data_IF_780096958641
#
_entry.id   IF_780096958641
#
_cell.length_a   1.000
_cell.length_b   1.000
_cell.length_c   1.000
_cell.angle_alpha   90.00
_cell.angle_beta   90.00
_cell.angle_gamma   90.00
#
_symmetry.space_group_name_H-M   'P 1'
#
loop_
_entity.id
_entity.type
_entity.pdbx_description
1 polymer ?
#
# COMPACT_ATOMS: atom_id res chain seq x y z
N UNK A 1 5.15 18.52 13.51
CA UNK A 1 6.07 18.44 12.51
C UNK A 1 6.80 19.94 12.86
N UNK A 2 8.34 20.14 12.79
CA UNK A 2 9.15 20.68 12.94
C UNK A 2 8.91 21.94 12.02
N UNK A 3 9.45 23.11 12.45
CA UNK A 3 9.25 23.94 11.79
C UNK A 3 10.26 24.29 11.08
N UNK A 4 11.47 23.78 10.87
CA UNK A 4 12.60 23.49 9.68
C UNK A 4 11.67 23.15 8.31
N UNK A 5 10.92 21.73 8.97
CA UNK A 5 10.72 20.98 7.66
C UNK A 5 8.96 22.05 7.08
N UNK A 6 8.15 22.26 8.24
CA UNK A 6 7.15 23.19 7.78
C UNK A 6 7.69 24.48 6.46
N UNK A 7 8.85 25.20 7.12
CA UNK A 7 9.20 26.11 6.26
C UNK A 7 9.90 25.52 4.71
N UNK A 8 10.42 24.30 4.68
CA UNK A 8 10.54 23.83 3.70
C UNK A 8 9.42 23.64 2.66
N UNK A 9 8.64 22.83 3.38
CA UNK A 9 7.13 22.54 3.29
C UNK A 9 6.06 23.68 2.31
N UNK A 10 6.27 24.74 2.64
CA UNK A 10 6.10 25.98 2.67
C UNK A 10 6.52 26.87 1.60
N UNK A 11 7.54 26.51 1.02
CA UNK A 11 8.48 27.15 -0.19
C UNK A 11 7.42 27.01 -1.26
N UNK A 12 7.23 28.08 -1.99
CA UNK A 12 6.12 28.13 -3.27
C UNK A 12 6.46 27.47 -4.27
N UNK A 13 7.98 26.96 -4.32
CA UNK A 13 8.10 26.05 -5.49
C UNK A 13 7.83 24.68 -5.37
N UNK A 14 8.35 23.72 -3.87
CA UNK A 14 8.52 22.89 -3.42
C UNK A 14 6.93 22.68 -3.08
N UNK A 15 6.24 23.39 -2.81
CA UNK A 15 4.67 23.49 -2.45
C UNK A 15 3.59 22.86 -3.73
N UNK A 16 4.23 23.54 -4.96
CA UNK A 16 3.40 23.71 -6.29
C UNK A 16 3.36 22.24 -6.46
N UNK A 17 2.00 21.95 -6.45
CA UNK A 17 1.01 20.70 -7.13
C UNK A 17 1.69 20.07 -8.58
N UNK A 18 1.34 21.19 -9.34
CA UNK A 18 1.68 20.81 -10.68
C UNK A 18 3.37 20.46 -11.08
N UNK A 19 4.19 21.05 -10.36
CA UNK A 19 6.02 20.49 -10.14
C UNK A 19 5.84 19.50 -9.57
N UNK A 20 5.26 18.80 -8.87
CA UNK A 20 5.13 17.38 -7.63
C UNK A 20 4.95 16.65 -9.22
N UNK A 21 3.58 16.81 -9.66
CA UNK A 21 2.72 16.05 -10.62
C UNK A 21 3.97 15.96 -11.77
N UNK A 22 4.76 16.66 -12.01
CA UNK A 22 5.89 16.78 -13.31
C UNK A 22 6.82 16.24 -12.07
N UNK A 23 7.08 15.73 -11.63
CA UNK A 23 8.20 15.03 -11.26
C UNK A 23 7.79 13.30 -10.92
N UNK A 24 6.74 13.71 -10.77
CA UNK A 24 5.74 11.77 -10.39
C UNK A 24 5.88 11.15 -11.84
N UNK A 25 5.31 11.90 -12.94
CA UNK A 25 5.34 11.85 -14.39
C UNK A 25 7.19 11.32 -14.86
N UNK A 26 7.83 12.09 -14.60
CA UNK A 26 9.18 11.94 -14.65
C UNK A 26 10.22 10.61 -14.11
N UNK A 27 9.44 10.39 -12.75
CA UNK A 27 9.52 8.85 -12.07
C UNK A 27 9.06 7.81 -12.86
N UNK A 28 7.59 7.83 -13.31
CA UNK A 28 6.70 7.09 -14.34
C UNK A 28 7.64 6.77 -15.56
N UNK A 29 8.29 7.99 -16.27
CA UNK A 29 9.17 7.73 -17.28
C UNK A 29 9.96 7.23 -17.30
N UNK A 30 11.26 7.56 -15.89
CA UNK A 30 12.24 6.55 -15.73
C UNK A 30 11.88 5.08 -15.45
N UNK A 31 10.72 4.22 -14.95
CA UNK A 31 10.04 3.26 -14.95
C UNK A 31 10.22 2.93 -16.15
N UNK A 32 10.36 3.34 -17.48
CA UNK A 32 10.94 2.62 -18.84
C UNK A 32 11.92 1.98 -18.94
N UNK A 33 13.26 2.73 -18.07
CA UNK A 33 14.78 2.07 -18.32
C UNK A 33 14.57 0.38 -17.50
N UNK A 34 13.28 0.11 -17.47
CA UNK A 34 13.40 -1.29 -16.82
C UNK A 34 12.88 -2.18 -17.95
N UNK A 35 12.20 -1.63 -19.21
CA UNK A 35 11.88 -2.30 -20.50
C UNK A 35 12.58 -3.03 -21.21
N UNK A 36 12.91 -3.98 -21.69
CA UNK A 36 13.17 -5.08 -21.65
C UNK A 36 14.27 -5.70 -21.14
N UNK A 37 14.30 -4.79 -20.13
CA UNK A 37 15.61 -5.19 -19.39
C UNK A 37 14.87 -6.50 -17.83
N UNK A 38 14.02 -5.81 -17.14
CA UNK A 38 13.62 -6.55 -16.23
C UNK A 38 11.88 -6.37 -15.77
N UNK A 39 11.46 -6.27 -16.82
CA UNK A 39 9.74 -5.63 -17.03
C UNK A 39 8.38 -6.71 -16.94
N UNK A 40 9.21 -8.12 -16.13
CA UNK A 40 8.37 -9.73 -16.48
C UNK A 40 6.60 -9.33 -15.68
N UNK A 41 6.69 -8.45 -14.20
CA UNK A 41 5.73 -7.90 -13.61
C UNK A 41 4.73 -7.53 -14.95
N UNK A 42 5.58 -6.71 -15.74
CA UNK A 42 4.28 -6.26 -17.04
C UNK A 42 3.52 -7.35 -17.69
N UNK A 43 4.89 -8.28 -18.05
CA UNK A 43 4.53 -9.77 -19.28
C UNK A 43 3.85 -10.48 -18.18
N UNK A 44 3.56 -10.93 -16.91
CA UNK A 44 2.66 -11.38 -16.27
C UNK A 44 1.49 -10.86 -16.54
N UNK A 45 0.96 -9.70 -15.55
CA UNK A 45 0.01 -8.64 -16.13
C UNK A 45 -0.53 -8.80 -17.38
N UNK A 46 0.17 -8.55 -18.34
CA UNK A 46 -0.38 -8.48 -19.74
C UNK A 46 -1.33 -9.90 -20.14
N UNK A 47 -0.49 -10.88 -19.51
CA UNK A 47 -0.74 -12.33 -19.72
C UNK A 47 -1.97 -12.55 -19.18
N UNK A 48 -2.59 -12.47 -17.89
CA UNK A 48 -3.54 -12.40 -17.11
C UNK A 48 -4.59 -11.90 -18.22
N UNK A 49 -4.94 -11.28 -18.50
CA UNK A 49 -5.81 -10.32 -19.97
C UNK A 49 -5.99 -11.23 -21.04
N UNK A 50 -4.73 -11.70 -21.55
CA UNK A 50 -5.21 -12.73 -22.74
C UNK A 50 -5.08 -14.14 -21.97
N UNK A 51 -4.89 -14.59 -21.36
CA UNK A 51 -4.87 -16.15 -20.88
C UNK A 51 -6.68 -15.65 -20.22
N UNK A 52 -7.37 -15.17 -19.64
CA UNK A 52 -8.84 -15.07 -19.49
C UNK A 52 -9.33 -15.09 -21.05
N UNK A 53 -9.01 -14.07 -21.93
CA UNK A 53 -9.57 -14.20 -23.28
C UNK A 53 -9.30 -15.36 -23.67
N UNK A 54 -8.79 -15.93 -23.77
CA UNK A 54 -8.29 -18.19 -24.51
C UNK A 54 -9.06 -18.60 -23.34
N UNK A 55 -9.01 -18.80 -22.66
CA UNK A 55 -9.96 -19.24 -21.17
C UNK A 55 -9.06 -20.55 -21.06
N UNK A 56 -7.29 -20.21 -20.65
CA UNK A 56 -6.14 -20.65 -19.98
C UNK A 56 -6.03 -20.46 -18.92
N UNK A 57 -5.52 -21.18 -18.07
CA UNK A 57 -5.23 -21.04 -16.55
C UNK A 57 -4.55 -20.20 -15.84
N UNK A 58 -4.99 -18.85 -15.23
CA UNK A 58 -4.45 -17.77 -14.64
C UNK A 58 -3.12 -17.99 -13.90
N UNK A 59 -2.84 -19.65 -13.65
CA UNK A 59 -1.97 -19.63 -12.30
C UNK A 59 -0.87 -20.87 -12.83
N UNK A 60 -1.06 -21.04 -14.36
CA UNK A 60 -0.16 -21.61 -14.96
C UNK A 60 1.24 -20.98 -14.68
N UNK A 61 2.71 -21.86 -14.75
CA UNK A 61 3.42 -21.41 -15.72
C UNK A 61 3.80 -21.38 -17.45
N UNK A 62 4.25 -20.53 -17.14
CA UNK A 62 4.08 -19.96 -19.11
C UNK A 62 5.48 -19.22 -19.05
N UNK A 63 6.73 -20.20 -19.06
CA UNK A 63 7.52 -20.16 -19.02
C UNK A 63 8.50 -19.63 -20.61
N UNK A 64 7.71 -19.49 -21.90
CA UNK A 64 7.75 -18.96 -23.36
C UNK A 64 7.41 -17.82 -22.89
N UNK A 65 6.69 -16.64 -22.11
CA UNK A 65 6.20 -15.74 -21.78
C UNK A 65 6.66 -14.90 -21.33
N UNK A 66 6.37 -15.38 -19.56
CA UNK A 66 7.48 -15.26 -18.64
C UNK A 66 8.15 -16.00 -17.46
N UNK A 67 8.58 -15.14 -16.74
CA UNK A 67 8.91 -16.02 -15.82
C UNK A 67 8.25 -15.66 -14.39
N UNK A 68 8.17 -16.67 -13.73
CA UNK A 68 7.28 -16.58 -12.53
C UNK A 68 5.74 -17.03 -12.76
N UNK A 69 4.94 -16.79 -11.62
CA UNK A 69 3.33 -17.16 -12.21
C UNK A 69 2.46 -15.69 -11.85
N UNK A 70 1.07 -15.74 -12.39
CA UNK A 70 0.62 -14.72 -11.68
C UNK A 70 0.30 -15.46 -10.63
N UNK A 71 -0.08 -14.13 -9.73
CA UNK A 71 -0.90 -14.01 -7.92
C UNK A 71 -2.31 -13.39 -7.76
N UNK A 72 -2.28 -12.63 -8.66
CA UNK A 72 -3.64 -11.39 -8.73
C UNK A 72 -5.46 -12.01 -9.42
N UNK A 73 -5.97 -11.97 -8.60
CA UNK A 73 -6.87 -12.29 -9.21
C UNK A 73 -8.00 -12.11 -10.16
N UNK A 74 -8.99 -13.05 -10.80
CA UNK A 74 -9.47 -12.65 -12.15
C UNK A 74 -9.93 -11.38 -12.43
N UNK A 75 -10.48 -10.68 -11.45
CA UNK A 75 -10.50 -9.04 -12.09
C UNK A 75 -9.81 -8.57 -12.24
N UNK A 76 -8.40 -8.76 -12.03
CA UNK A 76 -7.12 -7.68 -12.52
C UNK A 76 -7.46 -8.08 -14.01
N UNK A 77 -7.93 -8.92 -14.36
CA UNK A 77 -7.47 -8.79 -16.20
C UNK A 77 -8.57 -7.47 -16.97
N UNK A 78 -9.33 -7.68 -16.36
CA UNK A 78 -10.18 -5.74 -16.60
C UNK A 78 -9.60 -4.75 -16.13
N UNK A 79 -8.97 -4.76 -15.38
CA UNK A 79 -7.68 -3.54 -15.20
C UNK A 79 -6.78 -3.64 -15.97
N UNK A 80 -6.00 -4.36 -16.33
CA UNK A 80 -5.10 -4.27 -17.12
C UNK A 80 -5.17 -4.38 -18.47
N UNK A 81 -6.61 -4.82 -18.63
CA UNK A 81 -6.81 -4.91 -20.31
C UNK A 81 -6.88 -3.35 -21.14
N UNK A 82 -7.12 -2.47 -20.48
CA UNK A 82 -6.61 -1.21 -21.22
C UNK A 82 -5.28 -1.18 -22.06
N UNK A 83 -4.19 -1.64 -20.89
CA UNK A 83 -3.08 -1.45 -21.58
C UNK A 83 -2.04 -3.15 -21.96
N UNK A 84 -2.94 -3.85 -21.92
CA UNK A 84 -2.69 -5.17 -22.38
C UNK A 84 -2.98 -5.52 -23.93
N UNK A 85 -4.08 -5.05 -24.96
CA UNK A 85 -4.31 -4.86 -25.96
C UNK A 85 -3.13 -4.03 -26.65
N UNK A 86 -1.88 -3.56 -26.00
CA UNK A 86 -1.53 -1.78 -26.65
C UNK A 86 -0.11 -3.21 -27.12
N UNK A 87 0.82 -2.05 -27.60
CA UNK A 87 2.49 -2.34 -27.78
C UNK A 87 2.53 -2.41 -26.86
N UNK A 88 3.70 -3.31 -25.96
CA UNK A 88 4.31 -3.36 -24.69
C UNK A 88 5.01 -2.49 -24.28
N UNK A 89 5.57 -1.26 -25.01
CA UNK A 89 6.27 -0.23 -24.79
C UNK A 89 5.40 0.78 -24.40
N UNK A 90 3.92 1.33 -25.17
CA UNK A 90 2.92 2.00 -24.72
C UNK A 90 2.15 1.59 -23.08
N UNK A 91 1.76 0.12 -23.66
CA UNK A 91 1.11 -0.73 -22.86
C UNK A 91 2.11 0.07 -21.54
N UNK A 92 3.30 -0.97 -20.84
CA UNK A 92 3.97 -0.35 -19.90
C UNK A 92 3.91 1.09 -19.55
N UNK A 93 4.57 1.59 -20.36
CA UNK A 93 4.29 3.54 -20.13
C UNK A 93 2.60 3.93 -19.43
N UNK A 94 1.71 3.36 -20.45
CA UNK A 94 0.36 4.47 -20.01
C UNK A 94 0.41 3.32 -18.14
N UNK A 95 0.82 2.04 -17.99
CA UNK A 95 0.31 1.57 -17.14
C UNK A 95 1.20 2.11 -16.05
N UNK A 96 2.62 2.33 -15.90
CA UNK A 96 3.37 3.26 -14.78
C UNK A 96 2.35 4.74 -14.75
N UNK A 97 2.36 5.53 -15.67
CA UNK A 97 1.77 6.64 -15.50
C UNK A 97 0.19 6.41 -14.90
N UNK A 98 -0.94 5.34 -15.10
CA UNK A 98 -1.67 5.38 -14.86
C UNK A 98 -1.39 4.75 -12.73
N UNK A 99 -0.77 4.16 -12.45
CA UNK A 99 -0.58 3.74 -11.10
C UNK A 99 0.15 5.01 -10.11
N UNK A 100 1.08 5.64 -10.82
CA UNK A 100 1.73 6.67 -10.46
C UNK A 100 0.57 7.69 -10.39
N UNK A 101 -0.11 8.07 -11.07
CA UNK A 101 -1.86 8.90 -11.32
C UNK A 101 -2.42 8.80 -10.30
N UNK A 102 -2.98 7.32 -10.10
CA UNK A 102 -4.06 6.89 -9.49
C UNK A 102 -3.63 7.48 -7.90
N UNK A 103 -2.63 7.63 -7.48
CA UNK A 103 -2.21 7.37 -5.82
C UNK A 103 -1.99 8.72 -5.92
N UNK A 104 -1.11 9.50 -7.08
CA UNK A 104 -1.06 11.26 -6.85
C UNK A 104 -2.59 12.15 -6.58
N UNK A 105 -3.69 11.33 -7.29
CA UNK A 105 -4.99 11.93 -7.54
C UNK A 105 -5.39 11.49 -5.90
N UNK A 106 -5.38 10.32 -5.71
CA UNK A 106 -5.99 9.36 -4.12
C UNK A 106 -5.41 10.62 -3.02
N UNK A 107 -4.03 11.43 -3.36
CA UNK A 107 -3.54 12.03 -1.86
C UNK A 107 -3.93 13.51 -2.29
N UNK A 108 -3.72 13.33 -3.70
CA UNK A 108 -4.50 15.24 -4.07
C UNK A 108 -6.47 15.32 -3.30
N UNK A 109 -6.98 14.41 -4.02
CA UNK A 109 -8.45 14.45 -2.89
C UNK A 109 -8.83 14.04 -1.78
N UNK A 110 -7.44 13.29 -1.22
CA UNK A 110 -7.87 12.69 0.15
C UNK A 110 -8.38 14.16 1.09
N UNK A 111 -9.07 13.88 2.20
CA UNK A 111 -8.64 14.86 3.33
C UNK A 111 -8.08 15.89 3.79
N UNK A 112 -6.67 15.44 3.63
CA UNK A 112 -5.39 16.11 3.93
C UNK A 112 -5.27 17.58 3.86
N UNK A 113 -4.55 18.09 4.24
CA UNK A 113 -3.95 19.35 4.13
C UNK A 113 -2.78 19.33 3.50
N UNK A 114 -2.77 20.37 2.57
CA UNK A 114 -1.83 20.99 1.35
C UNK A 114 -0.69 20.30 2.26
N UNK A 115 0.07 20.66 3.16
CA UNK A 115 1.40 20.54 3.77
C UNK A 115 1.59 18.95 3.78
N UNK A 116 0.57 18.27 4.08
CA UNK A 116 0.57 17.07 4.43
C UNK A 116 0.70 15.99 2.70
N UNK A 117 -0.18 16.17 2.10
CA UNK A 117 -0.02 15.73 0.82
C UNK A 117 1.23 16.09 0.38
N UNK A 118 2.17 17.56 0.19
CA UNK A 118 3.12 17.74 0.04
C UNK A 118 4.11 17.05 0.48
N UNK A 119 4.35 16.89 1.59
CA UNK A 119 5.30 15.80 2.40
C UNK A 119 5.23 14.40 1.96
N UNK A 120 3.96 13.88 2.02
CA UNK A 120 3.86 12.43 1.06
C UNK A 120 4.21 12.74 -0.06
N UNK A 121 4.13 13.30 -1.17
CA UNK A 121 4.60 13.47 -2.43
C UNK A 121 6.28 13.18 -2.35
N UNK A 122 6.68 14.28 -1.55
CA UNK A 122 8.61 14.44 -1.54
C UNK A 122 8.86 12.99 -0.88
N UNK A 123 8.55 12.67 0.67
CA UNK A 123 9.16 11.67 1.46
C UNK A 123 8.82 9.99 0.60
N UNK A 124 7.67 10.35 -0.48
CA UNK A 124 7.27 8.67 -0.85
C UNK A 124 7.73 8.62 -2.52
N UNK A 125 8.51 9.59 -2.83
CA UNK A 125 8.70 9.64 -4.14
C UNK A 125 10.16 8.34 -4.73
N UNK A 126 11.23 7.79 -3.58
CA UNK A 126 12.19 7.55 -3.77
C UNK A 126 11.20 5.69 -3.92
N UNK A 127 10.47 5.52 -3.01
CA UNK A 127 9.89 4.39 -2.86
C UNK A 127 8.43 4.32 -3.85
N UNK A 128 7.93 4.99 -4.55
CA UNK A 128 7.06 5.41 -6.08
C UNK A 128 8.29 5.02 -7.03
N UNK A 129 9.59 5.52 -6.91
CA UNK A 129 10.67 4.89 -8.03
C UNK A 129 10.41 3.27 -7.93
N UNK A 130 11.23 2.72 -6.85
CA UNK A 130 11.36 1.27 -6.71
C UNK A 130 10.02 0.73 -7.51
N UNK A 131 8.78 0.83 -6.36
CA UNK A 131 7.63 0.16 -7.14
C UNK A 131 7.39 0.37 -8.79
N UNK A 132 7.41 1.46 -9.26
CA UNK A 132 7.28 1.79 -10.61
C UNK A 132 8.11 0.80 -11.73
N UNK A 133 9.56 0.48 -10.95
CA UNK A 133 10.80 -0.23 -11.28
C UNK A 133 10.44 -1.45 -11.19
N UNK A 134 9.57 -1.71 -10.64
CA UNK A 134 9.16 -3.29 -10.50
C UNK A 134 7.61 -3.21 -11.21
N UNK A 135 7.25 -2.16 -11.65
CA UNK A 135 5.57 -2.08 -12.50
C UNK A 135 4.27 -3.01 -11.17
N UNK A 136 4.49 -2.89 -10.28
CA UNK A 136 3.76 -3.47 -9.07
C UNK A 136 2.52 -2.47 -8.82
N UNK A 137 1.34 -3.55 -8.99
CA UNK A 137 -0.07 -2.88 -8.50
C UNK A 137 -0.24 -2.49 -6.58
N UNK A 138 0.93 -2.67 -5.97
CA UNK A 138 1.35 -1.86 -4.92
C UNK A 138 0.93 -0.19 -4.12
N UNK A 139 1.29 0.36 -6.32
CA UNK A 139 1.01 1.73 -5.47
C UNK A 139 -0.36 2.02 -5.61
N UNK A 140 -1.06 1.48 -6.34
CA UNK A 140 -2.51 1.30 -6.53
C UNK A 140 -3.39 1.00 -5.29
N UNK A 141 -2.63 -0.11 -4.53
CA UNK A 141 -3.27 -0.55 -3.20
C UNK A 141 -3.03 0.78 -2.53
N UNK A 142 -2.00 1.18 -2.44
CA UNK A 142 -1.77 2.43 -1.47
C UNK A 142 -3.45 3.28 -1.63
N UNK A 143 -3.46 3.31 -3.33
CA UNK A 143 -4.59 4.40 -3.58
C UNK A 143 -5.66 4.27 -3.10
N UNK A 144 -5.96 3.05 -3.44
CA UNK A 144 -7.39 2.19 -2.60
C UNK A 144 -7.61 2.53 -1.61
N UNK A 145 -6.88 1.63 -0.54
CA UNK A 145 -6.80 1.99 1.03
C UNK A 145 -7.05 3.39 1.65
N UNK A 146 -6.23 4.62 1.30
CA UNK A 146 -6.63 5.95 1.29
C UNK A 146 -7.95 6.12 0.43
N UNK A 147 -7.88 5.71 -0.55
CA UNK A 147 -9.68 6.10 -1.21
C UNK A 147 -10.69 6.16 -0.30
N UNK A 148 -10.29 4.21 -0.04
CA UNK A 148 -11.54 3.89 1.24
C UNK A 148 -12.00 4.65 2.35
N UNK A 149 -10.74 4.57 3.21
CA UNK A 149 -10.94 5.80 4.23
C UNK A 149 -11.70 6.95 4.01
N UNK A 150 -11.15 7.45 3.19
CA UNK A 150 -11.90 9.42 2.79
C UNK A 150 -12.79 9.22 2.17
N UNK A 151 -13.35 8.14 1.51
CA UNK A 151 -15.15 8.19 1.09
C UNK A 151 -16.22 7.75 2.12
N UNK A 152 -15.34 7.14 3.09
CA UNK A 152 -15.76 6.38 4.11
C UNK A 152 -16.14 7.81 5.23
N UNK A 153 -15.19 9.07 5.73
CA UNK A 153 -15.31 9.88 6.23
C UNK A 153 -15.89 11.08 5.46
N UNK A 154 -16.03 11.13 4.42
CA UNK A 154 -17.24 11.96 3.47
C UNK A 154 -18.33 11.50 3.19
N UNK A 155 -18.88 10.38 3.80
CA UNK A 155 -20.74 9.51 3.83
C UNK A 155 -20.64 9.06 2.67
N UNK A 156 -19.45 8.60 1.32
CA UNK A 156 -19.59 7.88 0.24
C UNK A 156 -19.15 6.82 0.22
N UNK A 157 -20.30 5.83 1.21
CA UNK A 157 -20.06 4.50 1.23
C UNK A 157 -19.93 3.99 0.14
N UNK A 158 -21.23 3.96 -0.66
CA UNK A 158 -20.84 3.58 -2.43
C UNK A 158 -19.34 3.26 -3.09
N UNK A 159 -19.11 3.81 -2.99
CA UNK A 159 -17.57 4.43 -3.29
C UNK A 159 -16.28 4.20 -2.91
N UNK A 160 -16.64 3.67 -1.70
CA UNK A 160 -15.44 3.37 -0.17
C UNK A 160 -16.05 1.78 -0.49
N UNK A 161 -17.27 1.22 -0.82
CA UNK A 161 -17.01 -0.25 -0.70
C UNK A 161 -17.07 -1.08 -2.44
N UNK A 162 -16.78 -0.05 -3.20
CA UNK A 162 -16.14 -0.19 -4.31
C UNK A 162 -15.29 -0.69 -4.64
N UNK A 163 -14.04 0.61 -3.86
CA UNK A 163 -12.63 0.54 -3.88
C UNK A 163 -12.32 -1.05 -2.74
N UNK A 164 -12.70 -0.84 -1.35
CA UNK A 164 -12.41 -2.33 -0.83
C UNK A 164 -12.42 -3.28 -1.67
N UNK A 165 -14.00 -4.05 -2.05
CA UNK A 165 -14.42 -5.14 -2.93
C UNK A 165 -13.18 -5.37 -4.20
N UNK A 166 -12.90 -3.96 -4.82
CA UNK A 166 -11.56 -3.89 -5.66
C UNK A 166 -10.39 -4.64 -5.37
N UNK A 167 -10.25 -3.93 -4.37
CA UNK A 167 -8.73 -4.27 -3.78
C UNK A 167 -8.34 -5.16 -3.60
N UNK A 168 -10.20 -5.84 -2.74
CA UNK A 168 -9.73 -7.51 -2.10
C UNK A 168 -9.75 -8.38 -3.63
N UNK A 169 -11.05 -8.24 -4.18
CA UNK A 169 -10.66 -9.28 -5.38
C UNK A 169 -9.98 -9.44 -6.30
N UNK A 170 -9.02 -8.06 -6.15
CA UNK A 170 -7.43 -7.79 -7.32
C UNK A 170 -6.16 -8.83 -6.28
N UNK A 171 -5.93 -8.07 -5.18
CA UNK A 171 -4.96 -8.36 -4.14
C UNK A 171 -5.18 -8.70 -2.91
N UNK A 172 -6.39 -9.05 -2.65
CA UNK A 172 -6.76 -9.52 -0.99
C UNK A 172 -6.24 -7.96 -0.26
N UNK A 173 -5.66 -7.14 -0.47
CA UNK A 173 -4.80 -5.84 0.69
C UNK A 173 -5.63 -5.35 0.72
N UNK A 174 -6.85 -5.13 -0.34
CA UNK A 174 -8.27 -4.01 0.06
C UNK A 174 -8.88 -4.24 1.05
N UNK A 175 -8.81 -5.76 1.20
CA UNK A 175 -10.12 -6.20 2.68
C UNK A 175 -9.70 -5.19 3.82
N UNK A 176 -8.17 -4.71 4.05
CA UNK A 176 -7.86 -3.89 5.21
C UNK A 176 -8.76 -2.31 5.53
N UNK A 177 -9.69 -2.23 4.56
CA UNK A 177 -10.47 -1.32 3.92
C UNK A 177 -11.33 -1.34 5.39
N UNK A 178 -11.99 -2.35 5.58
CA UNK A 178 -12.69 -2.54 6.56
C UNK A 178 -12.68 -2.45 7.76
N UNK A 179 -11.24 -2.17 8.29
CA UNK A 179 -11.31 -1.25 9.44
C UNK A 179 -11.87 -0.18 9.69
N UNK A 180 -12.23 0.29 8.54
CA UNK A 180 -12.63 2.02 8.99
C UNK A 180 -14.17 1.94 8.48
N UNK A 181 -15.31 0.38 8.74
CA UNK A 181 -16.47 0.14 8.84
C UNK A 181 -16.71 1.28 9.82
N UNK A 182 -16.12 1.09 11.27
CA UNK A 182 -16.66 1.59 12.48
C UNK A 182 -16.85 3.08 12.63
N UNK A 183 -15.90 3.43 11.49
CA UNK A 183 -16.11 5.14 11.11
C UNK A 183 -17.32 5.73 10.44
N UNK A 184 -17.77 4.42 9.76
CA UNK A 184 -18.80 5.03 8.54
C UNK A 184 -20.05 5.40 10.04
N UNK A 185 -21.08 6.26 9.34
CA UNK A 185 -22.37 7.19 9.82
C UNK A 185 -23.23 6.08 9.33
N UNK A 186 -23.28 5.43 8.43
CA UNK A 186 -24.16 4.74 7.40
C UNK A 186 -24.28 3.39 7.16
N UNK A 187 -23.22 2.55 8.61
CA UNK A 187 -22.87 1.28 8.41
C UNK A 187 -23.70 0.02 7.57
N UNK A 188 -25.24 0.52 7.94
CA UNK A 188 -26.14 -0.68 7.01
C UNK A 188 -26.07 -0.42 5.68
N UNK A 189 -26.30 0.92 4.57
CA UNK A 189 -25.38 1.15 3.73
C UNK A 189 -24.50 0.90 2.80
N UNK A 190 -22.96 1.19 3.90
CA UNK A 190 -21.87 0.71 3.66
C UNK A 190 -21.63 -1.07 3.68
N UNK A 191 -22.51 -1.96 4.26
CA UNK A 191 -23.12 -3.23 4.16
C UNK A 191 -23.71 -3.51 2.75
N UNK A 192 -24.65 -2.90 2.59
CA UNK A 192 -25.44 -3.04 1.55
C UNK A 192 -24.70 -3.16 0.38
N UNK A 193 -23.99 -1.73 0.16
CA UNK A 193 -22.91 -1.77 -0.94
C UNK A 193 -21.90 -2.75 -1.34
N UNK A 194 -20.92 -3.00 -0.28
CA UNK A 194 -20.35 -4.19 -0.28
C UNK A 194 -20.61 -5.55 -0.86
N UNK A 195 -21.93 -5.76 -0.29
CA UNK A 195 -22.71 -6.74 -1.12
C UNK A 195 -22.96 -6.85 -2.80
N UNK A 196 -23.68 -5.69 -3.11
CA UNK A 196 -23.72 -5.29 -4.60
C UNK A 196 -22.69 -5.19 -4.90
N UNK A 197 -21.43 -4.35 -4.64
CA UNK A 197 -19.94 -4.36 -5.60
C UNK A 197 -19.27 -5.93 -5.37
N UNK A 198 -19.33 -6.67 -4.28
CA UNK A 198 -19.26 -7.67 -4.35
C UNK A 198 -19.45 -8.83 -5.34
N UNK A 199 -20.74 -8.74 -5.60
CA UNK A 199 -21.37 -9.69 -6.59
C UNK A 199 -20.90 -9.08 -7.93
N UNK A 200 -21.25 -7.84 -8.44
CA UNK A 200 -21.00 -7.19 -9.56
C UNK A 200 -19.45 -7.08 -10.11
N UNK A 201 -18.33 -7.10 -9.22
CA UNK A 201 -17.02 -7.03 -9.38
C UNK A 201 -16.67 -8.57 -9.78
N UNK A 202 -17.51 -9.70 -9.03
CA UNK A 202 -16.68 -11.06 -9.07
C UNK A 202 -17.44 -11.83 -10.48
N UNK A 203 -18.60 -11.01 -10.88
CA UNK A 203 -19.14 -11.68 -11.89
C UNK A 203 -18.65 -11.10 -13.15
N UNK A 204 -17.88 -9.37 -12.97
CA UNK A 204 -17.17 -8.59 -14.32
C UNK A 204 -16.49 -9.41 -15.44
N UNK A 205 -15.65 -9.92 -14.56
CA UNK A 205 -14.40 -11.17 -15.65
C UNK A 205 -15.01 -11.36 -16.35
N UNK A 206 -16.60 -12.55 -16.30
CA UNK A 206 -17.51 -13.24 -17.14
C UNK A 206 -17.60 -12.28 -18.22
N UNK A 207 -18.06 -11.47 -18.50
CA UNK A 207 -18.25 -10.68 -19.71
C UNK A 207 -16.74 -10.22 -20.98
N UNK A 208 -15.90 -11.23 -20.59
CA UNK A 208 -14.46 -11.21 -21.29
C UNK A 208 -14.19 -12.94 -21.26
N UNK A 209 -15.06 -13.70 -20.48
CA UNK A 209 -14.62 -15.18 -20.64
C UNK A 209 -15.92 -15.94 -20.14
N UNK A 210 -16.07 -17.30 -20.15
CA UNK A 210 -16.88 -17.86 -19.45
C UNK A 210 -17.13 -17.93 -18.37
N UNK A 211 -18.46 -18.24 -16.99
CA UNK A 211 -18.97 -18.27 -16.05
C UNK A 211 -17.81 -19.56 -15.79
N UNK A 212 -18.26 -20.56 -16.01
CA UNK A 212 -17.35 -21.71 -15.47
C UNK A 212 -16.03 -21.31 -15.58
N UNK A 213 -15.05 -21.16 -16.67
CA UNK A 213 -13.88 -20.54 -16.35
C UNK A 213 -13.54 -20.10 -15.35
N UNK A 214 -14.56 -18.84 -14.82
CA UNK A 214 -13.82 -17.20 -13.62
C UNK A 214 -14.19 -18.14 -12.71
N UNK A 215 -14.97 -18.92 -12.09
CA UNK A 215 -15.29 -19.57 -11.41
C UNK A 215 -14.30 -20.50 -10.99
N UNK A 216 -13.72 -21.55 -11.60
CA UNK A 216 -12.77 -22.09 -11.84
C UNK A 216 -11.42 -21.24 -11.54
N UNK A 217 -11.24 -20.20 -12.05
CA UNK A 217 -10.07 -19.13 -11.71
C UNK A 217 -9.73 -18.64 -10.47
N UNK A 218 -11.06 -18.79 -9.80
CA UNK A 218 -10.98 -17.87 -8.26
C UNK A 218 -10.71 -19.22 -7.37
N UNK A 219 -11.10 -20.39 -7.61
CA UNK A 219 -10.53 -21.57 -6.79
C UNK A 219 -8.89 -21.69 -7.15
N UNK A 220 -8.96 -21.65 -8.18
CA UNK A 220 -7.40 -22.13 -8.51
C UNK A 220 -6.17 -20.69 -7.50
N UNK A 221 -6.77 -19.53 -7.83
CA UNK A 221 -6.38 -18.06 -7.08
C UNK A 221 -6.28 -18.37 -5.52
N UNK A 222 -7.13 -19.21 -4.71
CA UNK A 222 -6.99 -19.73 -3.65
C UNK A 222 -5.62 -20.22 -3.24
N UNK A 223 -6.14 -21.70 -4.19
CA UNK A 223 -4.91 -22.54 -4.08
C UNK A 223 -3.00 -22.05 -4.64
N UNK A 224 -3.20 -20.95 -5.35
CA UNK A 224 -2.20 -20.08 -5.80
C UNK A 224 -1.76 -19.47 -4.40
N UNK A 225 -2.62 -18.62 -3.60
CA UNK A 225 -2.01 -18.01 -2.81
C UNK A 225 -1.75 -18.93 -1.82
N UNK A 226 -2.59 -19.78 -1.44
CA UNK A 226 -1.96 -20.59 -0.64
C UNK A 226 -0.88 -21.04 -0.95
N UNK A 227 -0.43 -21.39 -1.52
CA UNK A 227 1.19 -22.00 -2.21
C UNK A 227 2.11 -20.61 -1.97
N UNK A 228 1.68 -19.64 -2.82
CA UNK A 228 2.82 -18.79 -2.64
C UNK A 228 2.70 -18.18 -1.24
N UNK A 229 2.22 -18.61 0.05
CA UNK A 229 2.29 -18.13 1.26
C UNK A 229 3.52 -19.25 1.80
N UNK A 230 3.68 -20.59 1.27
CA UNK A 230 4.48 -21.15 1.82
C UNK A 230 5.47 -20.86 1.53
N UNK A 231 5.73 -20.45 0.24
CA UNK A 231 7.38 -20.18 -0.59
C UNK A 231 7.71 -18.86 -0.21
N UNK A 232 6.88 -17.98 0.45
CA UNK A 232 7.46 -16.31 0.73
C UNK A 232 7.88 -16.58 2.36
N UNK A 233 7.65 -17.65 2.96
CA UNK A 233 7.94 -17.50 4.49
C UNK A 233 9.60 -17.67 5.19
N UNK A 234 10.10 -18.09 3.63
CA UNK A 234 11.56 -18.62 3.54
C UNK A 234 12.44 -17.65 2.28
N UNK A 235 11.55 -16.84 1.46
CA UNK A 235 12.30 -16.09 0.79
C UNK A 235 12.50 -14.98 0.85
N UNK A 236 14.10 -14.43 0.70
CA UNK A 236 14.41 -13.24 0.76
C UNK A 236 14.19 -12.13 0.22
N UNK A 237 13.29 -11.98 -1.18
CA UNK A 237 13.26 -11.31 -1.85
C UNK A 237 11.46 -11.12 -2.00
N UNK A 238 10.90 -11.48 -0.71
CA UNK A 238 9.70 -11.99 0.03
C UNK A 238 9.53 -11.50 1.40
N UNK A 239 8.45 -11.41 1.67
CA UNK A 239 8.39 -11.66 3.50
C UNK A 239 9.46 -10.38 4.18
N UNK A 240 9.74 -9.56 3.41
CA UNK A 240 10.29 -8.21 4.03
C UNK A 240 9.26 -7.21 4.56
N UNK A 241 8.80 -8.09 5.71
CA UNK A 241 7.81 -7.69 6.95
C UNK A 241 7.98 -8.00 8.37
N UNK A 242 7.90 -7.88 9.27
CA UNK A 242 8.13 -8.27 10.90
C UNK A 242 8.09 -9.67 10.79
N UNK A 243 7.65 -9.80 10.23
CA UNK A 243 7.42 -11.92 10.38
C UNK A 243 8.90 -12.12 10.03
N UNK A 244 8.97 -11.62 8.62
CA UNK A 244 10.76 -12.03 7.94
C UNK A 244 11.44 -11.42 8.98
N UNK A 245 11.62 -10.61 9.19
CA UNK A 245 12.44 -9.44 10.26
C UNK A 245 13.20 -10.59 11.65
N UNK A 246 11.77 -11.28 12.19
CA UNK A 246 12.06 -11.87 13.39
C UNK A 246 12.60 -13.09 13.00
N UNK A 247 12.51 -13.68 12.15
CA UNK A 247 11.87 -15.17 11.52
C UNK A 247 13.54 -15.14 11.23
N UNK A 248 14.35 -14.06 10.41
CA UNK A 248 16.29 -14.02 10.43
C UNK A 248 16.58 -13.43 10.88
N UNK A 249 15.99 -12.63 11.95
CA UNK A 249 17.33 -12.24 13.05
C UNK A 249 17.11 -13.05 14.24
N UNK A 250 16.21 -14.12 14.46
CA UNK A 250 16.36 -15.03 15.78
C UNK A 250 16.72 -16.25 14.97
N UNK A 251 16.82 -16.76 13.69
CA UNK A 251 17.09 -18.05 13.05
C UNK A 251 15.95 -18.79 13.18
N UNK A 252 14.97 -18.66 14.34
CA UNK A 252 13.89 -19.48 14.42
C UNK A 252 13.23 -19.69 12.98
N UNK A 253 13.41 -20.54 11.70
CA UNK A 253 13.01 -21.01 10.67
C UNK A 253 11.30 -20.93 10.88
N UNK A 254 11.01 -22.17 11.60
CA UNK A 254 10.09 -22.90 11.63
C UNK A 254 8.82 -22.22 12.53
N UNK A 255 8.82 -21.25 13.13
CA UNK A 255 7.82 -20.56 14.20
C UNK A 255 6.67 -20.62 13.22
N UNK A 256 5.37 -20.54 13.84
CA UNK A 256 3.97 -19.86 13.11
C UNK A 256 3.89 -18.60 13.39
N UNK A 257 3.90 -17.85 12.27
CA UNK A 257 3.40 -16.53 11.89
C UNK A 257 2.48 -15.72 13.04
N UNK A 258 1.67 -16.81 13.34
CA UNK A 258 0.50 -16.83 14.59
C UNK A 258 1.08 -16.07 16.03
N UNK A 259 2.16 -16.27 15.72
CA UNK A 259 2.59 -16.07 17.13
C UNK A 259 2.70 -14.38 17.11
N UNK A 260 2.93 -14.00 16.26
CA UNK A 260 3.17 -12.89 15.80
C UNK A 260 2.30 -11.48 15.18
N UNK A 261 1.32 -12.67 14.32
CA UNK A 261 0.05 -11.85 14.25
C UNK A 261 -1.10 -11.50 15.06
N UNK A 262 -1.49 -12.48 15.83
CA UNK A 262 -2.17 -12.45 17.09
C UNK A 262 -1.72 -11.46 17.55
N UNK A 263 -0.51 -11.18 18.80
CA UNK A 263 -0.26 -9.77 18.99
C UNK A 263 -0.61 -8.75 18.41
N UNK A 264 -0.29 -8.46 16.81
CA UNK A 264 -0.12 -7.54 16.73
C UNK A 264 -1.67 -7.00 16.37
N UNK A 265 -2.53 -8.22 15.80
CA UNK A 265 -4.08 -8.35 16.09
C UNK A 265 -4.79 -7.41 16.81
N UNK A 266 -4.28 -7.88 18.22
CA UNK A 266 -4.45 -7.39 19.56
C UNK A 266 -4.24 -5.80 19.62
N UNK A 267 -2.62 -5.68 19.53
CA UNK A 267 -2.73 -4.46 19.72
C UNK A 267 -3.31 -3.23 18.65
N UNK A 268 -3.39 -4.19 17.06
CA UNK A 268 -4.04 -3.10 15.96
C UNK A 268 -5.44 -2.87 17.02
N UNK A 269 -6.33 -3.77 17.26
CA UNK A 269 -7.64 -3.43 17.48
C UNK A 269 -7.77 -3.11 18.72
N UNK A 270 -6.61 -2.81 20.02
CA UNK A 270 -7.16 -2.03 21.19
C UNK A 270 -7.28 -0.52 20.73
N UNK A 271 -6.97 0.30 19.97
CA UNK A 271 -7.56 1.60 19.83
C UNK A 271 -8.80 2.32 19.32
N UNK A 272 -9.48 0.53 18.41
CA UNK A 272 -11.11 0.80 18.28
C UNK A 272 -11.64 0.93 19.74
N UNK A 273 -11.40 0.86 20.80
CA UNK A 273 -12.09 0.22 21.92
C UNK A 273 -12.35 2.20 22.61
N UNK A 274 -11.38 3.40 22.15
CA UNK A 274 -11.73 4.77 22.45
C UNK A 274 -12.53 5.38 21.22
N UNK A 275 -13.92 4.92 21.73
CA UNK A 275 -15.13 5.17 20.93
C UNK A 275 -15.14 7.18 21.37
N UNK A 276 -14.66 7.15 22.55
CA UNK A 276 -14.58 9.32 22.34
C UNK A 276 -13.68 9.53 21.55
N UNK A 277 -13.12 8.76 21.07
CA UNK A 277 -11.90 9.96 20.21
C UNK A 277 -11.81 9.52 18.40
N UNK A 278 -13.51 8.81 18.48
CA UNK A 278 -13.70 8.79 17.10
C UNK A 278 -14.32 10.09 16.12
N UNK A 279 -14.99 11.12 17.25
CA UNK A 279 -15.28 12.51 16.61
C UNK A 279 -14.17 12.93 15.83
N UNK A 280 -12.70 13.11 16.75
CA UNK A 280 -11.38 13.80 16.17
C UNK A 280 -11.06 13.24 14.67
N UNK A 281 -10.71 13.72 13.77
CA UNK A 281 -10.67 13.52 12.24
C UNK A 281 -8.79 12.84 12.40
N UNK A 282 -8.10 13.00 13.25
CA UNK A 282 -6.30 13.27 13.42
C UNK A 282 -6.35 12.23 14.15
N UNK A 283 -7.36 11.47 15.10
CA UNK A 283 -7.44 10.01 15.58
C UNK A 283 -7.62 8.78 14.19
N UNK A 284 -8.44 9.37 13.63
CA UNK A 284 -9.25 8.42 12.32
C UNK A 284 -8.09 8.11 11.14
N UNK A 285 -7.17 9.33 11.06
CA UNK A 285 -6.29 9.84 9.96
C UNK A 285 -4.91 8.64 10.57
N UNK A 286 -4.98 8.49 12.20
CA UNK A 286 -3.53 7.91 12.66
C UNK A 286 -4.07 6.44 12.64
N UNK A 287 -5.38 5.78 12.70
CA UNK A 287 -5.97 4.64 12.84
C UNK A 287 -5.63 3.99 10.56
N UNK A 288 -6.03 5.36 10.09
CA UNK A 288 -5.39 4.89 8.59
C UNK A 288 -3.80 4.55 8.37
N UNK A 289 -3.03 5.53 9.13
CA UNK A 289 -1.71 4.95 9.21
C UNK A 289 -1.72 3.76 9.86
N UNK A 290 -2.04 3.34 10.67
CA UNK A 290 -1.78 2.07 11.06
C UNK A 290 -1.97 1.18 10.33
N UNK A 291 -3.39 1.02 9.47
CA UNK A 291 -3.65 0.11 8.32
C UNK A 291 -2.77 -0.13 7.28
N UNK A 292 -2.31 1.18 7.36
CA UNK A 292 -0.87 0.91 5.86
C UNK A 292 -0.27 0.54 5.95
N UNK A 293 0.50 0.77 7.53
CA UNK A 293 1.92 -0.03 7.68
C UNK A 293 1.18 -1.80 7.95
N UNK A 294 0.52 -2.00 8.89
CA UNK A 294 0.05 -3.19 9.34
C UNK A 294 0.12 -4.13 7.98
N UNK A 295 -0.55 -4.03 7.11
CA UNK A 295 -0.72 -4.84 5.87
C UNK A 295 0.68 -5.22 4.96
N UNK A 296 1.53 -4.44 5.82
CA UNK A 296 3.11 -4.79 5.05
C UNK A 296 3.48 -5.49 5.96
N UNK A 297 3.59 -5.03 7.48
CA UNK A 297 4.05 -5.70 8.80
C UNK A 297 3.60 -7.30 8.93
N UNK A 298 2.67 -7.39 8.69
CA UNK A 298 1.76 -8.52 8.88
C UNK A 298 1.72 -9.43 7.67
N UNK A 299 2.80 -9.12 6.85
CA UNK A 299 1.79 -10.17 5.65
C UNK A 299 3.61 -10.84 5.24
N UNK A 300 3.32 -12.14 4.55
CA UNK A 300 4.63 -12.63 3.97
C UNK A 300 4.60 -12.39 2.71
N UNK A 301 3.37 -11.86 2.22
CA UNK A 301 3.91 -11.30 0.65
C UNK A 301 4.40 -9.98 0.72
N UNK A 302 5.17 -9.52 1.79
CA UNK A 302 5.63 -7.93 1.62
C UNK A 302 7.05 -8.01 0.65
N UNK A 303 6.99 -7.40 0.16
CA UNK A 303 7.77 -6.81 -0.79
C UNK A 303 8.46 -5.88 -0.99
N UNK A 304 10.03 -5.40 -1.77
CA UNK A 304 10.33 -3.84 -1.79
C UNK A 304 9.68 -2.93 -2.24
N UNK A 305 8.43 -3.61 -3.47
CA UNK A 305 7.44 -2.18 -4.35
C UNK A 305 6.28 -1.94 -3.10
N UNK A 306 6.01 -3.11 -2.29
CA UNK A 306 4.76 -2.60 -1.07
C UNK A 306 5.28 -1.59 -0.22
N UNK A 307 6.63 -0.98 -0.28
CA UNK A 307 7.20 -0.11 1.35
C UNK A 307 6.51 1.20 0.78
N UNK A 308 5.53 1.78 -0.43
CA UNK A 308 4.87 2.64 -1.08
C UNK A 308 3.84 2.78 0.15
N UNK A 309 3.03 1.66 0.27
CA UNK A 309 2.02 1.78 1.23
C UNK A 309 2.11 2.19 2.78
N UNK A 310 3.45 1.18 3.14
CA UNK A 310 3.69 1.59 4.30
C UNK A 310 4.20 3.16 4.90
N UNK A 311 4.83 3.67 3.88
CA UNK A 311 5.47 4.83 4.11
C UNK A 311 4.77 6.23 4.24
N UNK A 312 3.59 5.98 2.88
CA UNK A 312 2.23 6.74 2.87
C UNK A 312 1.76 6.59 4.00
N UNK A 313 1.58 6.01 4.92
CA UNK A 313 1.54 5.67 6.70
C UNK A 313 1.85 5.90 7.76
N UNK A 314 3.56 6.24 7.22
CA UNK A 314 4.74 6.39 7.86
C UNK A 314 4.38 8.49 7.81
N UNK A 315 4.11 8.58 7.11
CA UNK A 315 4.14 10.41 6.80
C UNK A 315 2.82 10.61 7.17
N UNK A 316 1.39 10.16 6.84
CA UNK A 316 0.52 10.74 7.80
C UNK A 316 0.91 10.70 9.27
N UNK A 317 1.13 9.56 9.67
CA UNK A 317 1.38 9.53 11.68
C UNK A 317 2.13 10.80 11.64
N UNK A 318 2.98 10.94 10.86
CA UNK A 318 3.72 12.31 10.91
C UNK A 318 3.31 13.51 11.41
N UNK A 319 2.63 13.40 10.25
CA UNK A 319 1.82 15.04 9.91
C UNK A 319 0.75 15.55 10.50
N UNK A 320 -0.62 14.10 11.03
CA UNK A 320 -1.83 14.66 11.42
C UNK A 320 -1.94 14.64 12.80
N UNK A 321 -1.08 14.28 14.09
CA UNK A 321 -1.56 14.53 14.99
C UNK A 321 -2.07 16.20 15.36
N UNK A 322 -2.49 16.23 16.63
CA UNK A 322 -2.26 17.78 17.09
C UNK A 322 -1.76 18.69 17.91
N UNK A 323 -0.16 17.63 18.55
CA UNK A 323 0.71 17.83 19.14
C UNK A 323 2.18 17.80 18.20
N UNK A 324 2.81 19.10 18.91
CA UNK A 324 4.60 19.19 18.21
C UNK A 324 4.82 17.69 18.21
N UNK A 325 5.58 17.17 16.75
CA UNK A 325 7.20 16.21 17.01
C UNK A 325 7.78 16.60 17.54
N UNK A 326 8.28 15.90 18.91
CA UNK A 326 9.75 15.74 18.90
C UNK A 326 10.58 15.13 18.30
N UNK A 327 12.24 15.75 18.75
CA UNK A 327 13.66 15.09 17.85
C UNK A 327 13.33 13.82 17.94
N UNK A 328 13.01 12.68 18.60
CA UNK A 328 13.03 11.25 18.07
C UNK A 328 11.91 11.04 17.34
N UNK A 329 10.72 11.60 17.08
CA UNK A 329 9.72 11.36 15.71
C UNK A 329 10.30 11.74 14.39
N UNK A 330 11.59 13.04 14.42
CA UNK A 330 11.99 13.71 13.26
C UNK A 330 12.98 12.22 12.69
N UNK A 331 13.62 11.54 13.89
CA UNK A 331 15.20 11.20 14.00
C UNK A 331 14.59 9.47 13.58
N UNK A 332 13.54 9.03 14.28
CA UNK A 332 12.56 7.60 13.57
C UNK A 332 12.26 7.99 11.95
N UNK A 333 11.81 8.93 10.97
CA UNK A 333 11.12 9.38 9.87
C UNK A 333 12.54 9.30 9.46
N UNK A 334 14.18 9.84 9.61
CA UNK A 334 14.95 9.58 9.05
C UNK A 334 15.24 8.12 8.78
N UNK A 335 15.14 7.57 9.70
CA UNK A 335 15.37 6.45 10.03
C UNK A 335 14.34 5.47 8.98
N UNK A 336 13.14 5.70 8.93
CA UNK A 336 12.64 4.81 8.37
C UNK A 336 12.56 5.98 6.69
N UNK A 337 13.45 7.02 6.39
CA UNK A 337 13.44 7.18 5.08
C UNK A 337 14.72 6.20 4.29
N UNK A 338 15.59 6.08 5.30
CA UNK A 338 17.40 6.03 4.95
C UNK A 338 16.84 4.22 4.43
N UNK A 339 16.80 3.84 5.72
CA UNK A 339 16.42 2.57 5.52
C UNK A 339 15.14 1.66 4.70
N UNK A 340 14.05 1.99 5.66
CA UNK A 340 12.58 1.47 4.79
C UNK A 340 12.64 1.78 3.15
N UNK A 341 12.64 3.22 3.37
CA UNK A 341 12.52 4.17 2.25
C UNK A 341 13.88 3.20 1.15
N UNK A 342 14.96 3.85 1.49
CA UNK A 342 16.05 3.76 0.30
C UNK A 342 16.87 2.09 0.78
N UNK A 343 16.55 1.45 1.63
CA UNK A 343 17.64 0.39 1.64
C UNK A 343 17.44 -0.53 0.66
N UNK A 344 16.70 -0.77 -0.67
CA UNK A 344 16.98 -1.54 -1.34
C UNK A 344 17.67 -1.09 -2.94
N UNK A 345 18.23 0.61 -2.48
CA UNK A 345 18.86 1.02 -3.49
C UNK A 345 20.00 1.20 -4.15
N UNK A 346 20.51 1.60 -5.12
CA UNK A 346 21.88 1.46 -5.89
C UNK A 346 23.28 2.57 -4.89
N UNK A 347 22.61 3.24 -4.06
CA UNK A 347 22.92 4.47 -2.99
C UNK A 347 23.49 3.72 -1.79
N UNK A 348 23.10 2.54 -1.45
CA UNK A 348 23.74 1.61 -0.43
C UNK A 348 24.56 1.03 -0.72
N UNK A 349 25.72 0.60 -0.50
CA UNK A 349 26.88 -0.36 -1.07
C UNK A 349 26.33 -1.86 -0.84
N UNK A 350 26.49 -2.16 -2.06
CA UNK A 350 26.22 -3.87 -2.36
C UNK A 350 26.22 -4.92 -1.62
N UNK A 351 27.47 -4.81 -0.54
CA UNK A 351 27.34 -6.07 0.49
C UNK A 351 26.54 -5.40 1.54
N UNK A 352 26.19 -4.37 1.58
CA UNK A 352 25.67 -3.80 3.04
C UNK A 352 24.20 -4.08 2.36
N UNK A 353 23.75 -4.05 1.66
CA UNK A 353 22.09 -3.95 1.04
C UNK A 353 22.22 -5.77 0.85
N UNK A 354 23.00 -6.80 0.15
CA UNK A 354 22.69 -7.84 0.46
C UNK A 354 22.75 -8.63 1.76
N UNK A 355 23.93 -8.65 1.93
CA UNK A 355 24.44 -9.22 3.13
C UNK A 355 23.70 -8.73 4.86
N UNK A 356 23.17 -7.71 4.75
CA UNK A 356 22.57 -7.26 6.11
C UNK A 356 21.16 -6.83 5.58
N UNK A 357 20.56 -6.16 4.86
CA UNK A 357 19.13 -5.15 4.83
C UNK A 357 18.57 -5.97 3.68
N UNK A 358 18.83 -7.31 2.77
CA UNK A 358 18.14 -8.32 2.43
C UNK A 358 18.00 -9.32 3.41
N UNK A 359 18.81 -9.82 3.92
CA UNK A 359 19.28 -11.02 4.18
C UNK A 359 18.62 -11.15 5.62
N UNK A 360 18.58 -9.86 6.20
CA UNK A 360 17.72 -9.89 7.90
C UNK A 360 16.13 -9.24 7.65
N UNK A 361 16.11 -8.90 6.66
CA UNK A 361 14.55 -7.82 6.15
C UNK A 361 14.44 -6.85 6.80
N UNK A 362 15.92 -6.12 7.15
CA UNK A 362 16.12 -4.76 8.33
C UNK A 362 15.15 -3.89 7.52
N UNK A 363 14.51 -3.65 6.62
CA UNK A 363 13.93 -2.64 6.16
C UNK A 363 12.52 -2.53 6.65
N UNK A 364 11.69 -3.68 7.42
CA UNK A 364 10.78 -3.67 8.44
C UNK A 364 11.37 -3.02 9.92
N UNK A 365 12.36 -3.26 10.14
CA UNK A 365 12.81 -2.86 11.16
C UNK A 365 12.47 -1.23 11.72
N UNK A 366 12.36 -0.14 10.72
CA UNK A 366 11.68 1.31 11.68
C UNK A 366 10.35 1.21 11.41
N UNK A 367 9.72 0.56 10.51
CA UNK A 367 8.32 0.94 10.27
C UNK A 367 8.18 -0.15 11.57
N UNK A 368 8.47 -0.82 12.08
CA UNK A 368 7.75 -1.68 13.37
C UNK A 368 7.98 -1.03 14.34
N UNK A 369 8.67 -0.60 14.48
CA UNK A 369 9.14 0.75 15.66
C UNK A 369 8.58 1.75 15.57
N UNK A 370 8.01 2.75 15.16
CA UNK A 370 6.97 3.43 14.10
C UNK A 370 5.65 2.87 14.46
N UNK A 371 5.14 1.64 13.82
CA UNK A 371 4.20 1.09 14.10
C UNK A 371 3.12 1.22 15.29
N UNK A 372 4.94 0.62 16.27
CA UNK A 372 4.52 -0.01 17.74
C UNK A 372 4.02 1.44 18.26
N UNK A 373 4.79 2.73 17.93
CA UNK A 373 5.13 4.12 18.63
C UNK A 373 3.70 4.44 18.72
N UNK A 374 3.48 4.24 17.26
CA UNK A 374 1.71 4.65 16.78
C UNK A 374 0.62 3.73 17.44
N UNK A 375 0.58 2.85 17.91
CA UNK A 375 -0.43 1.84 18.45
C UNK A 375 -0.44 2.78 19.97
N UNK A 376 0.46 2.54 20.68
CA UNK A 376 1.08 3.78 21.97
C UNK A 376 0.36 4.64 22.33
N UNK A 377 0.84 6.01 20.70
CA UNK A 377 -0.05 7.10 20.59
C UNK A 377 -1.88 6.63 20.65
N UNK A 378 -2.03 5.88 19.82
CA UNK A 378 -3.49 5.88 19.51
C UNK A 378 -4.32 5.19 20.92
N UNK A 379 -3.57 4.30 21.79
CA UNK A 379 -4.10 3.84 22.98
C UNK A 379 -4.04 4.89 24.10
N UNK A 380 -2.86 6.13 24.22
CA UNK A 380 -2.32 7.11 25.36
C UNK A 380 -3.17 8.19 24.92
N UNK A 381 -2.83 8.94 23.66
CA UNK A 381 -3.04 10.75 23.78
C UNK A 381 -4.51 10.87 23.48
N UNK A 382 -4.59 11.94 23.86
CA UNK A 382 -5.81 12.60 22.97
C UNK A 382 -5.54 13.38 22.09
N UNK A 383 -6.46 13.00 21.29
CA UNK A 383 -6.71 13.71 19.50
C UNK A 383 -7.41 14.84 19.61
N UNK A 384 -8.31 15.61 20.53
CA UNK A 384 -8.78 16.67 20.32
C UNK A 384 -7.92 17.84 20.38
N UNK A 385 -8.18 18.67 19.23
CA UNK A 385 -7.50 19.73 18.86
C UNK A 385 -7.64 20.63 20.17
N UNK A 386 -5.74 21.01 19.48
CA UNK A 386 -6.02 22.45 20.88
C UNK A 386 -6.34 23.39 20.55
N UNK A 387 -7.10 23.99 21.16
CA UNK A 387 -7.78 25.26 20.94
C UNK A 387 -6.55 26.31 21.38
N UNK A 388 -6.40 26.59 19.90
CA UNK A 388 -5.14 28.01 20.25
C UNK A 388 -6.38 29.19 21.42
N UNK A 389 -5.39 28.65 22.38
CA UNK A 389 -5.75 29.96 23.05
C UNK A 389 -4.87 31.26 21.99
N UNK A 390 -6.30 32.07 21.94
CA UNK A 390 -6.01 33.24 21.11
C UNK A 390 -5.28 34.94 22.07
N UNK A 391 -3.63 34.70 21.68
CA UNK A 391 -3.22 35.31 22.60
C UNK A 391 -4.03 36.98 21.64
N UNK A 392 -4.96 37.32 21.99
CA UNK A 392 -5.86 38.38 21.84
C UNK A 392 -5.76 39.18 23.23
N UNK A 393 -4.43 39.90 23.35
CA UNK A 393 -4.31 40.97 24.51
C UNK A 393 -2.81 41.72 24.32
#
# INVERSE_FOLDING_TARGET
MSDKVKRFLSHPLLSNRRLLLGIWIILSLAGMLKFHRSYNNFLIFKGVYWHTVNGTSLYAAYPTEYRDVNHYGPLFSLIIAPFAILPEWIGMLLWLLFLSGWLFAAIYWSGLRKSQQVYIYWFCGFTLLTALFMQQFNIAIAAIILSSFFLIDKEHEGWAAFFIVLGTLVKLYGIVGLAFFLFSRHKVRLILWLAVWSVILFLAPMAISSPDYIIGQYQEWYSSLVAKNTENIHSIAQNISLLGLVRRTTGCMNYSDLWLILPGMALFALPFLRFSQYKNLAFRETILASVLMFVILFSTGSESSGYIIALTGACIWYTVVPWKRGKWAVALMVFVFILSGMGNSDLIPKWIRHDYIQQYALRALPISILWLWLCYELCTKDYTPIEKVDADE
#
